data_IF_570253326390
#
_entry.id   IF_570253326390
#
_cell.length_a   1.000
_cell.length_b   1.000
_cell.length_c   1.000
_cell.angle_alpha   90.00
_cell.angle_beta   90.00
_cell.angle_gamma   90.00
#
_symmetry.space_group_name_H-M   'P 1'
#
loop_
_entity.id
_entity.type
_entity.pdbx_description
1 polymer ?
#
# COMPACT_ATOMS: atom_id res chain seq x y z
N UNK A 1 -75.37 -14.31 -38.23
CA UNK A 1 -75.31 -15.24 -36.62
C UNK A 1 -73.88 -15.56 -36.61
N UNK A 2 -73.24 -15.44 -36.11
CA UNK A 2 -71.81 -15.67 -35.66
C UNK A 2 -72.21 -17.46 -34.65
N UNK A 3 -72.02 -18.53 -35.23
CA UNK A 3 -72.47 -19.68 -34.28
C UNK A 3 -71.11 -20.02 -33.78
N UNK A 4 -71.38 -19.38 -32.05
CA UNK A 4 -70.25 -19.58 -31.01
C UNK A 4 -70.20 -21.24 -30.19
N UNK A 5 -70.11 -22.20 -31.98
CA UNK A 5 -70.11 -22.97 -31.28
C UNK A 5 -68.34 -23.73 -30.61
N UNK A 6 -67.81 -23.49 -29.92
CA UNK A 6 -66.92 -23.97 -28.99
C UNK A 6 -67.00 -25.04 -27.97
N UNK A 7 -66.91 -25.80 -28.50
CA UNK A 7 -67.07 -26.71 -27.61
C UNK A 7 -66.10 -26.84 -26.30
N UNK A 8 -66.60 -26.93 -25.06
CA UNK A 8 -65.79 -26.73 -23.57
C UNK A 8 -64.89 -27.64 -23.38
N UNK A 9 -64.09 -28.23 -24.12
CA UNK A 9 -63.45 -28.84 -24.31
C UNK A 9 -61.78 -28.17 -24.75
N UNK A 10 -62.25 -27.22 -25.52
CA UNK A 10 -61.30 -25.88 -26.28
C UNK A 10 -61.11 -24.80 -25.60
N UNK A 11 -61.88 -24.48 -24.68
CA UNK A 11 -61.73 -23.83 -23.51
C UNK A 11 -61.05 -23.99 -22.50
N UNK A 12 -60.84 -25.40 -22.14
CA UNK A 12 -60.10 -25.87 -20.85
C UNK A 12 -58.42 -26.07 -21.29
N UNK A 13 -58.34 -26.20 -22.78
CA UNK A 13 -56.85 -26.43 -23.29
C UNK A 13 -56.33 -24.65 -23.11
N UNK A 14 -57.05 -23.80 -23.74
CA UNK A 14 -56.73 -22.80 -23.58
C UNK A 14 -56.63 -22.02 -22.04
N UNK A 15 -57.62 -22.30 -21.13
CA UNK A 15 -56.74 -22.11 -19.50
C UNK A 15 -55.71 -22.61 -19.30
N UNK A 16 -55.46 -23.91 -19.94
CA UNK A 16 -54.30 -24.37 -19.41
C UNK A 16 -53.14 -24.17 -20.02
N UNK A 17 -53.29 -23.71 -21.16
CA UNK A 17 -52.07 -22.71 -21.99
C UNK A 17 -52.04 -21.67 -21.56
N UNK A 18 -52.62 -21.06 -21.01
CA UNK A 18 -52.39 -19.79 -20.48
C UNK A 18 -51.92 -19.77 -18.71
N UNK A 19 -51.99 -20.48 -18.07
CA UNK A 19 -52.04 -21.11 -16.78
C UNK A 19 -50.01 -21.40 -16.96
N UNK A 20 -49.99 -22.25 -17.89
CA UNK A 20 -48.69 -22.83 -18.01
C UNK A 20 -47.66 -21.51 -18.55
N UNK A 21 -48.25 -20.43 -19.53
CA UNK A 21 -47.67 -19.45 -19.82
C UNK A 21 -47.74 -18.36 -18.82
N UNK A 22 -48.58 -18.05 -17.74
CA UNK A 22 -48.33 -17.42 -16.94
C UNK A 22 -47.08 -18.12 -15.48
N UNK A 23 -47.03 -19.49 -15.41
CA UNK A 23 -46.03 -19.93 -14.55
C UNK A 23 -44.66 -19.87 -15.11
N UNK A 24 -44.82 -19.93 -16.69
CA UNK A 24 -43.31 -20.11 -17.35
C UNK A 24 -42.77 -18.53 -16.74
N UNK A 25 -43.59 -17.70 -17.42
CA UNK A 25 -43.10 -16.11 -16.70
C UNK A 25 -42.91 -15.49 -15.86
N UNK A 26 -43.51 -16.31 -14.46
CA UNK A 26 -43.56 -15.77 -12.76
C UNK A 26 -41.48 -16.77 -12.86
N UNK A 27 -41.38 -17.97 -13.72
CA UNK A 27 -40.08 -18.17 -13.47
C UNK A 27 -38.93 -17.80 -13.91
N UNK A 28 -39.24 -17.18 -15.33
CA UNK A 28 -38.57 -16.27 -16.36
C UNK A 28 -38.10 -14.85 -15.21
N UNK A 29 -39.29 -14.42 -14.55
CA UNK A 29 -39.34 -13.17 -13.90
C UNK A 29 -38.41 -13.32 -12.76
N UNK A 30 -39.23 -14.20 -11.84
CA UNK A 30 -38.17 -14.99 -10.65
C UNK A 30 -36.66 -15.08 -10.73
N UNK A 31 -36.30 -15.75 -12.00
CA UNK A 31 -34.95 -16.26 -12.13
C UNK A 31 -33.85 -15.28 -12.64
N UNK A 32 -34.80 -14.44 -13.09
CA UNK A 32 -34.09 -12.83 -13.85
C UNK A 32 -33.53 -12.10 -12.14
N UNK A 33 -34.78 -12.01 -11.34
CA UNK A 33 -34.76 -11.00 -10.40
C UNK A 33 -33.65 -11.88 -8.97
N UNK A 34 -33.39 -12.45 -9.14
CA UNK A 34 -33.03 -13.41 -8.34
C UNK A 34 -31.18 -13.39 -9.07
N UNK A 35 -31.12 -13.62 -10.12
CA UNK A 35 -29.78 -13.04 -11.23
C UNK A 35 -29.31 -11.83 -10.89
N UNK A 36 -29.91 -10.77 -10.68
CA UNK A 36 -29.87 -9.41 -10.81
C UNK A 36 -29.50 -9.02 -9.15
N UNK A 37 -29.74 -9.83 -8.38
CA UNK A 37 -29.60 -9.92 -6.90
C UNK A 37 -28.48 -9.99 -6.46
N UNK A 38 -27.96 -11.20 -6.93
CA UNK A 38 -26.97 -12.39 -6.79
C UNK A 38 -25.68 -11.83 -7.68
N UNK A 39 -25.73 -11.58 -8.78
CA UNK A 39 -24.78 -11.50 -9.74
C UNK A 39 -25.05 -10.52 -11.13
N UNK A 40 -24.87 -9.52 -10.66
CA UNK A 40 -25.35 -8.07 -11.65
C UNK A 40 -24.45 -7.68 -12.51
N UNK A 41 -23.38 -8.18 -12.35
CA UNK A 41 -21.96 -7.33 -12.82
C UNK A 41 -21.41 -8.75 -13.86
N UNK A 42 -20.79 -7.56 -14.57
CA UNK A 42 -19.67 -8.64 -15.69
C UNK A 42 -18.44 -8.10 -15.89
N UNK A 43 -17.74 -8.65 -15.99
CA UNK A 43 -16.28 -8.52 -16.29
C UNK A 43 -15.62 -8.36 -17.71
N UNK A 44 -15.11 -7.24 -18.21
CA UNK A 44 -15.02 -7.65 -19.74
C UNK A 44 -12.85 -6.94 -19.70
N UNK A 45 -12.37 -7.77 -20.61
CA UNK A 45 -11.23 -7.33 -21.06
C UNK A 45 -10.85 -6.18 -21.84
N UNK A 46 -10.78 -5.44 -21.45
CA UNK A 46 -10.26 -3.89 -22.70
C UNK A 46 -8.73 -4.04 -22.72
N UNK A 47 -8.12 -3.58 -24.40
CA UNK A 47 -7.22 -3.56 -24.97
C UNK A 47 -6.92 -2.48 -26.12
N UNK A 48 -7.47 -1.53 -25.50
CA UNK A 48 -7.15 -0.15 -25.53
C UNK A 48 -6.37 0.65 -24.91
N UNK A 49 -5.10 0.23 -25.43
CA UNK A 49 -4.20 0.96 -24.69
C UNK A 49 -3.34 2.56 -25.04
N UNK A 50 -4.35 2.71 -26.29
CA UNK A 50 -3.74 4.33 -26.64
C UNK A 50 -3.96 5.46 -25.85
N UNK A 51 -4.99 5.44 -25.40
CA UNK A 51 -5.77 6.43 -24.56
C UNK A 51 -5.32 5.97 -22.98
N UNK A 52 -4.61 5.45 -22.50
CA UNK A 52 -4.61 4.95 -21.36
C UNK A 52 -3.27 5.20 -20.38
N UNK A 53 -3.87 6.33 -19.32
CA UNK A 53 -3.15 7.17 -18.69
C UNK A 53 -3.55 6.73 -17.21
N UNK A 54 -2.24 5.71 -16.98
CA UNK A 54 -2.06 5.09 -15.42
C UNK A 54 -1.81 5.87 -14.56
N UNK A 55 -2.41 5.84 -13.23
CA UNK A 55 -2.01 6.69 -12.32
C UNK A 55 -0.62 6.31 -11.54
N UNK A 56 0.47 7.25 -11.44
CA UNK A 56 1.65 6.48 -10.81
C UNK A 56 1.58 5.78 -9.62
N UNK A 57 2.32 4.82 -9.31
CA UNK A 57 2.02 4.32 -8.36
C UNK A 57 2.65 4.82 -7.22
N UNK A 58 2.17 4.71 -6.03
CA UNK A 58 2.82 5.05 -4.53
C UNK A 58 3.11 4.14 -4.72
N UNK A 59 4.72 4.95 -3.76
CA UNK A 59 5.55 4.09 -3.15
C UNK A 59 5.86 4.85 -1.50
N UNK A 60 5.39 3.73 -0.58
CA UNK A 60 6.02 3.85 1.06
C UNK A 60 7.11 3.31 1.03
N UNK A 61 7.86 4.10 1.60
CA UNK A 61 9.15 3.53 2.80
C UNK A 61 9.33 3.36 4.15
N UNK A 62 9.61 2.86 4.80
CA UNK A 62 9.84 2.42 6.16
C UNK A 62 11.74 2.95 6.63
N UNK A 63 12.04 3.43 7.55
CA UNK A 63 13.27 3.39 7.99
C UNK A 63 13.57 1.94 8.68
N UNK A 64 14.79 0.90 8.58
CA UNK A 64 14.93 -0.13 9.40
C UNK A 64 15.52 0.43 10.86
N UNK A 65 15.66 1.20 11.51
CA UNK A 65 15.96 1.64 11.93
C UNK A 65 15.39 3.09 12.23
N UNK A 66 14.23 3.53 12.53
CA UNK A 66 13.17 4.72 12.45
C UNK A 66 13.89 5.69 14.13
N UNK A 67 14.28 5.45 14.45
CA UNK A 67 15.36 5.93 15.68
C UNK A 67 16.15 7.13 15.55
N UNK A 68 16.31 8.04 15.50
CA UNK A 68 17.16 9.17 15.68
C UNK A 68 17.78 8.87 17.13
N UNK A 69 19.21 8.51 17.08
CA UNK A 69 19.84 8.59 18.45
C UNK A 69 20.20 9.61 19.01
N UNK A 70 19.96 11.10 18.40
CA UNK A 70 20.10 12.11 19.14
C UNK A 70 18.98 12.81 19.65
N UNK A 71 18.02 12.47 19.14
CA UNK A 71 16.68 12.95 19.90
C UNK A 71 15.88 11.81 20.60
N UNK A 72 16.31 10.21 20.48
CA UNK A 72 15.75 9.58 21.56
C UNK A 72 16.69 9.67 22.85
N UNK A 73 18.33 10.60 22.98
CA UNK A 73 19.20 10.65 23.93
C UNK A 73 18.54 11.98 24.45
N UNK A 74 18.01 13.19 24.10
CA UNK A 74 17.17 14.16 24.46
C UNK A 74 15.83 14.38 25.34
N UNK A 75 15.39 12.69 24.43
CA UNK A 75 13.99 12.52 25.09
C UNK A 75 14.41 11.66 26.37
N UNK A 76 15.06 10.71 26.66
CA UNK A 76 15.22 9.69 27.13
C UNK A 76 15.52 10.85 28.81
N UNK A 77 16.72 11.60 28.53
CA UNK A 77 17.27 13.10 29.30
C UNK A 77 16.43 13.84 30.07
N UNK A 78 15.24 14.26 29.03
CA UNK A 78 14.11 15.05 29.26
C UNK A 78 13.01 14.45 29.90
N UNK A 79 12.96 13.21 29.94
CA UNK A 79 11.66 12.23 30.71
C UNK A 79 12.32 11.59 31.70
N UNK A 80 13.30 11.17 31.82
CA UNK A 80 13.87 9.95 33.59
C UNK A 80 15.22 11.02 33.51
N UNK A 81 15.38 11.63 33.55
CA UNK A 81 16.34 12.67 34.20
C UNK A 81 17.77 11.81 34.24
N UNK A 82 18.03 11.21 33.35
CA UNK A 82 19.27 10.11 33.08
C UNK A 82 20.27 10.56 31.82
N UNK A 83 21.67 10.95 32.26
CA UNK A 83 22.31 11.14 31.33
C UNK A 83 23.34 10.30 30.95
N UNK A 84 23.61 9.04 32.02
CA UNK A 84 24.57 8.35 31.55
C UNK A 84 24.46 7.11 32.47
N UNK A 85 24.85 6.03 32.44
CA UNK A 85 25.02 4.52 33.18
C UNK A 85 23.90 3.68 32.63
N UNK A 86 23.91 2.07 33.58
CA UNK A 86 23.09 1.30 33.13
C UNK A 86 21.65 1.36 32.73
N UNK A 87 21.30 2.72 33.47
CA UNK A 87 19.76 3.26 33.86
C UNK A 87 19.56 4.06 32.34
N UNK A 88 20.38 4.52 31.82
CA UNK A 88 20.59 5.31 30.70
C UNK A 88 20.41 3.84 29.33
N UNK A 89 21.10 3.23 29.21
CA UNK A 89 21.12 2.25 28.53
C UNK A 89 19.42 1.22 28.32
N UNK A 90 19.18 0.95 29.07
CA UNK A 90 17.95 0.50 29.65
C UNK A 90 17.02 1.38 29.25
N UNK A 91 16.68 2.47 29.50
CA UNK A 91 15.43 3.51 28.46
C UNK A 91 16.07 3.77 27.54
N UNK A 92 17.23 4.02 26.40
CA UNK A 92 17.63 3.72 25.42
C UNK A 92 16.75 2.51 24.29
N UNK A 93 17.33 1.40 25.29
CA UNK A 93 17.11 0.17 24.65
C UNK A 93 15.15 0.33 24.70
N UNK A 94 14.58 0.71 25.60
CA UNK A 94 13.33 1.01 26.03
C UNK A 94 12.62 1.80 24.53
N UNK A 95 12.92 2.59 24.60
CA UNK A 95 12.45 3.80 23.56
C UNK A 95 13.05 3.25 22.05
N UNK A 96 13.77 2.85 21.38
CA UNK A 96 14.31 2.16 20.31
C UNK A 96 13.48 0.76 20.18
N UNK A 97 13.24 0.06 21.04
CA UNK A 97 12.18 -0.82 21.08
C UNK A 97 10.23 -0.56 20.29
N UNK A 98 10.10 0.03 21.03
CA UNK A 98 8.95 1.20 21.52
C UNK A 98 8.70 1.74 19.60
N UNK A 99 9.56 2.76 19.86
CA UNK A 99 9.69 2.81 17.96
C UNK A 99 10.02 2.21 16.87
N UNK A 100 10.73 1.02 17.13
CA UNK A 100 10.49 -0.07 15.83
C UNK A 100 9.79 -0.88 15.99
N UNK A 101 8.02 -0.53 17.12
CA UNK A 101 7.46 -2.07 16.84
C UNK A 101 6.53 -1.97 15.58
N UNK A 102 6.24 -3.41 15.33
CA UNK A 102 5.40 -3.96 14.62
C UNK A 102 4.95 -5.39 15.39
N UNK A 103 3.85 -5.84 14.51
CA UNK A 103 3.40 -7.00 15.31
C UNK A 103 3.96 -8.01 14.94
N UNK A 104 4.87 -8.05 14.41
CA UNK A 104 6.37 -9.01 14.08
C UNK A 104 7.12 -9.18 15.72
N UNK A 105 7.56 -8.16 15.96
CA UNK A 105 8.72 -8.15 17.03
C UNK A 105 7.74 -7.37 18.44
N UNK A 106 6.40 -7.80 18.70
CA UNK A 106 5.74 -7.15 19.74
C UNK A 106 6.68 -7.47 21.25
N UNK A 107 7.01 -8.90 20.98
CA UNK A 107 7.57 -9.83 21.67
C UNK A 107 9.03 -9.10 22.69
N UNK A 108 9.22 -8.02 22.25
CA UNK A 108 10.53 -7.12 22.56
C UNK A 108 10.16 -6.52 23.57
N UNK A 109 8.89 -6.53 23.73
CA UNK A 109 8.76 -5.24 24.97
C UNK A 109 8.27 -5.92 26.27
N UNK A 110 8.64 -7.59 26.26
CA UNK A 110 8.62 -8.39 27.89
C UNK A 110 9.59 -7.70 29.05
N UNK A 111 10.68 -7.45 28.53
CA UNK A 111 11.90 -7.05 29.81
C UNK A 111 11.10 -5.84 30.58
N UNK A 112 10.34 -4.92 29.79
CA UNK A 112 9.93 -3.55 30.03
C UNK A 112 8.42 -3.31 30.95
N UNK A 113 7.70 -4.89 31.14
CA UNK A 113 6.48 -4.72 31.50
C UNK A 113 6.59 -4.14 32.56
N UNK A 114 7.53 -5.26 33.58
CA UNK A 114 7.31 -4.75 34.97
C UNK A 114 8.13 -3.33 35.86
N UNK A 115 8.19 -2.85 35.34
CA UNK A 115 8.91 -1.36 35.15
C UNK A 115 7.68 -0.64 35.58
N UNK A 116 6.86 0.48 37.24
CA UNK A 116 6.05 1.10 37.00
C UNK A 116 6.31 2.58 36.21
N UNK A 117 8.02 3.13 36.25
CA UNK A 117 8.30 4.26 35.30
C UNK A 117 7.84 4.45 34.25
N UNK A 118 7.69 3.00 33.60
CA UNK A 118 7.45 3.38 32.23
C UNK A 118 5.74 2.82 31.27
N UNK A 119 4.79 2.84 32.64
CA UNK A 119 3.67 2.42 32.01
C UNK A 119 2.48 3.54 31.86
N UNK A 120 2.88 4.89 32.21
CA UNK A 120 2.22 6.51 32.07
C UNK A 120 3.51 6.70 31.07
N UNK A 121 3.75 6.41 29.92
CA UNK A 121 4.59 7.03 28.81
C UNK A 121 3.27 7.21 27.61
N UNK A 122 3.48 8.66 27.26
CA UNK A 122 2.95 8.52 25.75
C UNK A 122 3.54 8.23 25.01
N UNK A 123 2.66 6.96 24.07
CA UNK A 123 3.89 5.95 22.88
C UNK A 123 3.56 6.75 22.10
N UNK A 124 2.50 7.97 21.42
CA UNK A 124 2.92 8.22 20.40
C UNK A 124 3.56 9.14 20.26
N UNK A 125 3.67 9.95 21.35
CA UNK A 125 4.68 10.91 21.53
C UNK A 125 6.15 11.02 21.65
N UNK A 126 6.27 9.96 22.21
CA UNK A 126 7.60 9.03 22.31
C UNK A 126 8.08 9.13 20.82
N UNK A 127 7.12 8.21 20.03
CA UNK A 127 7.58 7.31 18.32
C UNK A 127 7.82 9.04 17.71
N UNK A 128 7.11 9.75 17.69
CA UNK A 128 7.11 11.03 16.92
C UNK A 128 8.31 11.69 17.26
N UNK A 129 8.82 12.23 18.03
CA UNK A 129 9.83 12.83 18.66
C UNK A 129 11.13 12.21 18.65
N UNK A 130 11.46 11.02 18.66
CA UNK A 130 12.41 10.79 18.42
C UNK A 130 12.71 10.07 17.05
N UNK A 131 11.52 9.85 16.17
CA UNK A 131 11.68 9.39 14.85
C UNK A 131 12.61 10.20 14.00
N UNK A 132 13.54 9.69 13.11
CA UNK A 132 13.69 10.27 11.76
C UNK A 132 13.72 10.95 11.18
N UNK A 133 13.72 12.12 10.63
CA UNK A 133 13.34 12.76 9.64
C UNK A 133 13.73 12.58 8.25
N UNK A 134 13.22 12.21 7.25
CA UNK A 134 13.48 12.14 5.76
C UNK A 134 13.79 13.13 4.61
N UNK A 135 15.61 12.83 4.76
CA UNK A 135 16.05 13.80 4.09
C UNK A 135 17.28 13.28 3.07
N UNK A 136 15.97 13.37 1.80
CA UNK A 136 16.32 12.75 0.39
C UNK A 136 16.35 13.63 -0.38
N UNK A 137 16.69 13.55 -1.57
CA UNK A 137 15.97 13.70 -3.12
C UNK A 137 15.24 13.36 -3.92
N UNK A 138 14.39 13.56 -4.55
CA UNK A 138 13.39 13.36 -5.21
C UNK A 138 13.24 13.54 -6.46
N UNK A 139 13.55 12.84 -7.83
CA UNK A 139 13.12 13.05 -8.79
C UNK A 139 11.87 12.15 -9.53
N UNK A 140 11.19 12.94 -10.42
CA UNK A 140 9.86 11.95 -11.06
C UNK A 140 10.23 12.49 -12.40
N UNK A 141 9.64 11.71 -13.53
CA UNK A 141 9.98 11.68 -14.82
C UNK A 141 9.31 13.17 -15.33
N UNK A 142 8.70 14.13 -14.90
CA UNK A 142 8.25 15.28 -15.42
C UNK A 142 8.30 16.40 -14.13
N UNK A 143 9.23 17.37 -14.23
CA UNK A 143 8.77 18.81 -13.58
C UNK A 143 7.98 19.09 -13.12
N UNK A 144 6.57 19.03 -13.50
CA UNK A 144 5.31 19.34 -13.59
C UNK A 144 5.07 19.17 -12.25
N UNK A 145 5.56 17.97 -11.78
CA UNK A 145 5.50 16.69 -10.39
C UNK A 145 6.37 16.96 -9.31
N UNK A 146 7.18 18.31 -9.16
CA UNK A 146 8.35 18.43 -8.89
C UNK A 146 8.32 18.58 -7.22
N UNK A 147 6.68 18.97 -6.79
CA UNK A 147 6.48 19.97 -5.98
C UNK A 147 5.76 18.30 -4.65
N UNK A 148 6.12 17.08 -5.49
CA UNK A 148 4.82 15.87 -4.61
C UNK A 148 6.40 15.82 -3.76
N UNK A 149 6.18 15.84 -2.37
CA UNK A 149 7.36 15.18 -1.49
C UNK A 149 6.61 13.91 -1.17
N UNK A 150 7.58 13.42 -0.11
CA UNK A 150 6.85 12.27 0.86
C UNK A 150 6.11 12.47 1.82
N UNK A 151 5.16 12.45 2.06
CA UNK A 151 4.02 13.02 3.18
C UNK A 151 4.27 11.38 4.21
N UNK A 152 3.93 11.73 5.48
CA UNK A 152 3.75 10.86 7.08
C UNK A 152 2.60 10.37 6.89
N UNK A 153 3.42 8.54 6.69
CA UNK A 153 2.09 7.79 7.19
C UNK A 153 2.10 6.89 8.40
N UNK A 154 0.82 6.44 8.92
CA UNK A 154 0.95 5.62 9.52
C UNK A 154 0.53 3.95 9.24
N UNK A 155 1.03 3.07 9.68
CA UNK A 155 1.01 1.61 9.22
C UNK A 155 1.96 0.71 9.68
N UNK A 156 1.08 -0.49 9.58
CA UNK A 156 1.30 -1.39 10.18
C UNK A 156 3.02 -1.76 10.78
N UNK A 157 4.15 -1.00 10.33
CA UNK A 157 5.65 -0.76 10.17
C UNK A 157 5.64 0.08 10.95
N UNK A 158 5.09 0.81 11.70
CA UNK A 158 5.32 2.51 12.19
C UNK A 158 5.36 3.51 11.22
N UNK A 159 5.89 4.67 11.79
CA UNK A 159 5.59 5.86 10.80
C UNK A 159 6.26 5.71 9.38
N UNK A 160 6.24 5.75 8.76
CA UNK A 160 6.63 5.45 7.29
C UNK A 160 6.60 6.74 6.29
N UNK A 161 6.65 7.04 5.57
CA UNK A 161 6.46 7.88 4.65
C UNK A 161 5.94 7.48 2.87
N UNK A 162 4.98 8.31 2.39
CA UNK A 162 4.10 7.70 1.11
C UNK A 162 4.62 8.68 0.26
N UNK A 163 5.00 8.12 -1.11
CA UNK A 163 5.08 9.47 -2.32
C UNK A 163 3.67 9.58 -3.21
N UNK A 164 2.90 10.31 -3.56
CA UNK A 164 2.00 10.21 -4.23
C UNK A 164 0.51 9.16 -3.81
N UNK A 165 0.17 9.29 -2.29
CA UNK A 165 -0.46 8.26 -2.62
C UNK A 165 -1.87 9.32 -1.84
N UNK A 166 -3.02 9.31 -2.89
CA UNK A 166 -4.56 9.73 -2.23
C UNK A 166 -5.14 9.56 -1.07
N UNK A 167 -4.37 8.21 -0.25
CA UNK A 167 -5.03 7.92 0.70
C UNK A 167 -4.55 8.24 2.24
N UNK A 168 -2.93 8.51 1.52
CA UNK A 168 -1.95 9.19 2.76
C UNK A 168 -2.28 10.17 3.82
N UNK A 169 -3.41 11.41 3.43
CA UNK A 169 -4.04 12.27 4.60
C UNK A 169 -4.72 11.73 5.70
N UNK A 170 -5.18 10.72 5.15
CA UNK A 170 -6.54 9.96 6.34
C UNK A 170 -5.56 9.39 7.12
N UNK A 171 -4.31 8.70 6.93
CA UNK A 171 -3.53 7.93 7.64
C UNK A 171 -2.99 8.90 8.88
N UNK A 172 -2.20 9.98 8.63
CA UNK A 172 -1.21 10.94 8.96
C UNK A 172 -1.06 10.78 10.31
N UNK A 173 0.09 10.91 11.00
CA UNK A 173 0.16 11.26 12.40
C UNK A 173 -0.33 12.15 13.17
N UNK A 174 -0.24 13.41 12.79
CA UNK A 174 -0.64 14.54 12.96
C UNK A 174 -2.27 14.64 12.47
N UNK A 175 -2.78 15.10 13.72
CA UNK A 175 -4.74 15.32 13.66
C UNK A 175 -5.26 16.51 12.56
N UNK A 176 -4.10 17.43 13.01
CA UNK A 176 -4.33 18.92 12.69
C UNK A 176 -3.92 18.54 10.94
N UNK A 177 -2.80 18.16 10.31
CA UNK A 177 -2.87 17.39 8.73
C UNK A 177 -4.35 17.14 8.39
N UNK A 178 -5.03 16.08 8.97
CA UNK A 178 -5.90 15.43 8.16
C UNK A 178 -7.09 16.04 7.68
N UNK A 179 -7.01 17.54 7.89
CA UNK A 179 -8.17 18.63 7.57
C UNK A 179 -7.29 19.35 5.95
N UNK A 180 -6.26 19.22 6.03
CA UNK A 180 -5.48 19.79 4.40
C UNK A 180 -6.06 18.75 3.24
N UNK A 181 -6.87 19.42 2.83
CA UNK A 181 -6.76 18.33 0.99
C UNK A 181 -5.57 18.92 0.49
N UNK A 182 -4.74 18.21 0.36
CA UNK A 182 -3.32 18.43 -0.39
C UNK A 182 -4.00 18.47 -1.61
N UNK A 183 -4.22 19.46 -2.30
CA UNK A 183 -4.13 18.81 -3.84
C UNK A 183 -3.27 19.23 -4.63
N UNK A 184 -2.21 18.26 -4.23
CA UNK A 184 -1.37 17.39 -5.48
C UNK A 184 -1.63 17.36 -6.93
N UNK A 185 -0.78 17.67 -7.80
CA UNK A 185 -1.17 16.79 -8.87
C UNK A 185 -1.21 15.48 -8.54
N UNK A 186 -1.90 14.59 -9.10
CA UNK A 186 -1.82 13.15 -9.75
C UNK A 186 -0.91 12.60 -10.44
N UNK A 187 0.06 12.14 -10.98
CA UNK A 187 0.88 11.50 -11.59
C UNK A 187 0.56 10.85 -12.76
N UNK A 188 0.48 11.27 -13.85
CA UNK A 188 0.09 10.21 -15.00
C UNK A 188 1.02 10.05 -15.98
N UNK A 189 0.98 8.61 -16.17
CA UNK A 189 1.96 7.82 -16.86
C UNK A 189 1.23 7.02 -18.12
N UNK A 190 1.44 7.68 -19.44
CA UNK A 190 1.11 7.47 -20.77
C UNK A 190 1.84 5.81 -20.73
N UNK A 191 1.05 4.65 -22.15
CA UNK A 191 1.50 4.00 -22.31
C UNK A 191 3.14 3.89 -23.13
N UNK A 192 2.24 5.24 -24.19
CA UNK A 192 3.02 5.49 -25.19
C UNK A 192 4.43 6.47 -24.71
N UNK A 193 3.85 7.10 -23.73
CA UNK A 193 5.85 7.45 -23.24
C UNK A 193 6.36 6.46 -22.11
N UNK A 194 7.48 6.48 -22.46
CA UNK A 194 8.66 5.39 -22.18
C UNK A 194 9.30 6.31 -21.36
N UNK A 195 9.10 7.57 -20.31
CA UNK A 195 9.40 7.89 -19.12
C UNK A 195 8.62 8.09 -17.74
N UNK A 196 8.07 6.96 -17.53
CA UNK A 196 7.92 6.63 -16.58
C UNK A 196 8.28 6.25 -15.10
N UNK A 197 8.83 7.47 -14.64
CA UNK A 197 10.03 6.67 -13.29
C UNK A 197 9.93 7.84 -12.16
N UNK A 198 10.17 7.10 -10.88
CA UNK A 198 10.77 8.11 -9.84
C UNK A 198 11.80 7.66 -9.15
N UNK A 199 12.75 8.27 -9.10
CA UNK A 199 14.22 7.86 -8.16
C UNK A 199 13.88 9.23 -6.78
N UNK A 200 14.67 8.44 -5.82
CA UNK A 200 15.37 8.32 -4.63
C UNK A 200 16.65 8.78 -4.42
N UNK A 201 17.43 9.64 -3.72
CA UNK A 201 18.65 10.29 -4.10
C UNK A 201 19.26 10.36 -2.58
N UNK A 202 20.81 9.99 -2.43
CA UNK A 202 21.16 10.35 -0.91
C UNK A 202 20.22 10.49 0.23
N UNK A 203 19.87 8.93 0.21
CA UNK A 203 19.03 8.17 1.58
C UNK A 203 20.25 8.74 2.68
N UNK A 204 19.12 8.97 3.83
CA UNK A 204 20.48 9.19 4.54
C UNK A 204 20.96 7.81 5.92
N UNK A 205 19.65 6.32 5.72
CA UNK A 205 19.63 5.48 6.03
C UNK A 205 19.36 4.20 5.42
N UNK A 206 19.62 2.82 5.62
CA UNK A 206 18.92 1.61 5.01
C UNK A 206 17.39 1.53 5.11
N UNK A 207 16.91 1.60 4.28
CA UNK A 207 15.00 1.54 4.50
C UNK A 207 14.37 0.30 3.31
N UNK A 208 12.85 0.27 3.84
CA UNK A 208 12.64 -0.79 3.49
C UNK A 208 11.39 -0.09 2.28
N UNK A 209 10.98 0.00 1.04
CA UNK A 209 9.84 0.43 0.55
C UNK A 209 9.01 -0.43 -0.28
N UNK A 210 7.77 -0.11 -0.35
CA UNK A 210 6.73 -1.16 -0.74
C UNK A 210 5.87 -0.07 -1.89
N UNK A 211 5.76 -0.71 -2.99
CA UNK A 211 4.98 -0.20 -3.97
C UNK A 211 3.65 -0.97 -4.32
N UNK A 212 2.84 0.23 -4.42
CA UNK A 212 1.13 0.07 -4.12
C UNK A 212 0.45 1.02 -5.33
N UNK A 213 -0.41 0.53 -5.57
CA UNK A 213 -1.81 1.44 -6.11
C UNK A 213 -1.84 3.23 -5.52
N UNK A 214 -2.11 3.73 -6.00
CA UNK A 214 -2.16 5.58 -5.35
C UNK A 214 -3.43 5.42 -4.15
N UNK A 215 -4.38 4.56 -4.09
CA UNK A 215 -5.50 4.64 -3.39
C UNK A 215 -5.76 3.15 -2.05
N UNK A 216 -4.50 2.70 -2.39
CA UNK A 216 -3.85 1.91 -1.45
C UNK A 216 -2.92 2.23 -0.85
N UNK A 217 -2.45 1.25 0.70
CA UNK A 217 -1.38 1.81 1.56
C UNK A 217 -0.75 -0.28 1.75
N UNK A 218 0.67 0.03 1.95
CA UNK A 218 1.24 -1.19 2.63
C UNK A 218 0.37 -1.97 3.76
N UNK A 219 0.34 -3.22 3.96
CA UNK A 219 0.03 -3.79 4.89
C UNK A 219 1.26 -4.60 5.42
N UNK A 220 1.24 -5.15 6.75
CA UNK A 220 2.35 -5.77 7.27
C UNK A 220 2.93 -7.35 6.76
N UNK A 221 1.95 -8.04 5.80
CA UNK A 221 2.10 -8.92 4.92
C UNK A 221 2.01 -8.72 3.32
N UNK A 222 2.52 -7.86 2.76
CA UNK A 222 3.03 -6.82 1.72
C UNK A 222 4.31 -7.26 1.30
N UNK A 223 5.09 -7.40 -0.30
CA UNK A 223 6.46 -7.71 -0.38
C UNK A 223 7.09 -6.21 0.03
N UNK A 224 8.43 -6.28 0.43
CA UNK A 224 8.88 -5.07 0.85
C UNK A 224 10.34 -5.27 -0.22
N UNK A 225 10.94 -4.28 0.06
CA UNK A 225 12.38 -4.24 -1.08
C UNK A 225 13.18 -3.28 0.06
N UNK A 226 14.19 -4.09 0.54
CA UNK A 226 15.30 -3.17 1.22
C UNK A 226 16.81 -2.97 0.26
N UNK A 227 17.08 -1.81 1.05
CA UNK A 227 18.24 -0.78 0.01
C UNK A 227 18.77 -0.54 1.47
N UNK A 228 20.01 -0.48 1.27
CA UNK A 228 21.26 -0.32 2.28
C UNK A 228 22.12 0.81 2.30
N UNK A 229 23.00 1.11 2.96
CA UNK A 229 24.04 1.89 2.59
C UNK A 229 24.94 1.58 1.68
N UNK A 230 25.31 2.32 0.47
CA UNK A 230 26.34 1.68 -0.50
C UNK A 230 25.16 1.03 -1.38
N UNK A 231 24.07 0.94 -1.65
CA UNK A 231 23.57 -0.14 -2.84
C UNK A 231 22.75 1.15 -3.54
N UNK A 232 22.92 0.39 -5.23
CA UNK A 232 21.67 1.04 -5.86
C UNK A 232 20.48 0.15 -5.95
N UNK A 233 18.91 0.31 -6.28
CA UNK A 233 18.26 -1.07 -6.32
C UNK A 233 17.52 -0.22 -7.66
N UNK A 234 17.19 -0.55 -8.37
CA UNK A 234 16.24 -0.69 -9.65
C UNK A 234 15.28 -1.70 -9.55
N UNK A 235 14.03 -1.31 -9.48
CA UNK A 235 12.84 -2.57 -9.87
C UNK A 235 11.95 -1.84 -10.86
N UNK A 236 11.60 -2.48 -11.94
CA UNK A 236 10.53 -2.10 -12.31
C UNK A 236 9.48 -2.98 -12.71
N UNK A 237 8.39 -2.71 -12.45
CA UNK A 237 6.77 -3.22 -12.62
C UNK A 237 6.43 -3.30 -14.13
N UNK A 238 5.46 -4.15 -14.16
CA UNK A 238 4.74 -4.25 -15.35
C UNK A 238 3.07 -4.23 -14.17
N UNK A 239 1.94 -3.70 -15.09
CA UNK A 239 0.28 -3.41 -14.64
C UNK A 239 -0.32 -3.97 -15.11
N UNK A 240 -1.94 -4.09 -14.26
CA UNK A 240 -2.95 -4.21 -15.20
C UNK A 240 -4.26 -3.32 -14.16
N UNK A 241 -5.05 -2.84 -14.85
CA UNK A 241 -6.01 -2.33 -14.14
C UNK A 241 -7.22 -2.66 -14.38
N UNK A 242 -7.85 -2.55 -13.16
CA UNK A 242 -9.39 -2.54 -13.33
C UNK A 242 -10.52 -1.19 -13.41
N UNK A 243 -10.80 -0.74 -13.75
CA UNK A 243 -11.51 0.03 -14.46
C UNK A 243 -13.48 -0.32 -13.75
N UNK A 244 -14.31 0.43 -13.69
CA UNK A 244 -15.23 0.67 -13.38
C UNK A 244 -16.54 1.09 -14.20
N UNK A 245 -17.69 0.89 -14.60
CA UNK A 245 -18.48 1.90 -14.83
C UNK A 245 -19.23 2.37 -14.31
N UNK A 246 -19.70 4.07 -14.40
CA UNK A 246 -20.36 4.45 -13.56
C UNK A 246 -21.47 4.18 -13.32
N UNK A 247 -22.55 3.46 -13.47
CA UNK A 247 -23.73 2.94 -13.15
C UNK A 247 -23.50 1.65 -12.56
N UNK A 248 -22.28 1.04 -12.56
CA UNK A 248 -21.71 0.11 -11.02
C UNK A 248 -22.09 0.49 -9.93
N UNK A 249 -22.19 2.42 -9.39
CA UNK A 249 -22.44 3.12 -7.84
C UNK A 249 -24.05 2.60 -7.55
N UNK A 250 -24.92 2.40 -8.29
CA UNK A 250 -26.08 2.52 -8.13
C UNK A 250 -26.53 0.49 -7.72
N UNK A 251 -25.94 -0.02 -7.79
CA UNK A 251 -25.41 -1.07 -6.72
C UNK A 251 -25.19 -0.97 -5.46
N UNK A 252 -25.66 -1.99 -4.51
CA UNK A 252 -25.03 -1.75 -3.11
C UNK A 252 -23.69 -2.82 -3.38
N UNK A 253 -22.82 -2.13 -2.28
CA UNK A 253 -21.30 -3.25 -2.62
C UNK A 253 -21.92 -4.46 -2.08
N UNK A 254 -22.58 -5.11 -1.33
CA UNK A 254 -23.49 -6.13 -1.08
C UNK A 254 -23.66 -7.22 -2.81
N UNK A 255 -23.92 -6.37 -3.29
CA UNK A 255 -24.67 -7.24 -5.18
C UNK A 255 -23.49 -7.15 -6.30
N UNK A 256 -22.29 -5.83 -6.00
CA UNK A 256 -21.71 -5.77 -6.77
C UNK A 256 -19.87 -6.48 -6.28
N UNK A 257 -20.29 -6.85 -5.06
CA UNK A 257 -19.07 -7.42 -4.11
C UNK A 257 -18.02 -6.97 -4.25
N UNK A 258 -17.65 -5.55 -4.51
CA UNK A 258 -16.54 -4.82 -4.27
C UNK A 258 -16.88 -3.58 -3.70
N UNK A 259 -16.25 -2.44 -3.12
CA UNK A 259 -16.48 -1.19 -2.60
C UNK A 259 -15.42 -0.11 -3.70
N UNK A 260 -16.25 1.14 -3.67
CA UNK A 260 -15.37 2.39 -3.83
C UNK A 260 -14.73 2.89 -2.66
N UNK A 261 -13.46 3.63 -2.99
CA UNK A 261 -12.97 4.58 -2.11
C UNK A 261 -13.50 5.09 -1.31
N UNK A 262 -14.52 5.61 -1.44
CA UNK A 262 -15.31 6.98 -1.12
C UNK A 262 -16.93 6.03 0.03
N UNK A 263 -16.30 4.81 0.07
CA UNK A 263 -17.59 3.81 0.31
C UNK A 263 -16.96 3.35 1.77
N UNK A 264 -16.13 4.61 3.06
CA UNK A 264 -15.81 3.71 4.04
C UNK A 264 -16.34 2.48 4.59
N UNK A 265 -15.89 1.80 5.66
CA UNK A 265 -16.48 0.41 6.41
C UNK A 265 -15.93 1.31 8.15
N UNK A 266 -15.48 2.30 8.32
CA UNK A 266 -15.27 2.83 9.53
C UNK A 266 -15.06 4.22 9.74
N UNK A 267 -16.22 5.05 11.08
CA UNK A 267 -15.75 6.34 10.92
C UNK A 267 -14.52 6.85 11.14
N UNK A 268 -13.65 6.44 11.68
CA UNK A 268 -12.38 6.75 11.69
C UNK A 268 -11.24 7.52 10.70
N UNK A 269 -11.75 6.69 10.16
CA UNK A 269 -10.71 6.25 7.97
C UNK A 269 -12.04 7.07 7.34
N UNK A 270 -12.26 7.81 6.87
CA UNK A 270 -13.44 8.16 5.83
C UNK A 270 -13.04 7.53 4.69
N UNK A 271 -12.20 6.68 4.45
CA UNK A 271 -11.62 6.38 2.96
C UNK A 271 -11.85 4.74 2.98
N UNK A 272 -12.43 3.71 2.13
CA UNK A 272 -11.93 2.36 1.77
C UNK A 272 -10.85 1.98 0.81
N UNK A 273 -10.33 1.00 1.37
CA UNK A 273 -9.31 0.46 0.22
C UNK A 273 -9.01 -1.05 0.89
N UNK A 274 -8.54 -2.18 0.14
CA UNK A 274 -8.70 -3.59 0.57
C UNK A 274 -7.74 -3.54 2.24
N UNK A 275 -6.20 -2.85 2.20
CA UNK A 275 -5.53 -2.70 3.17
C UNK A 275 -6.40 -2.05 4.56
N UNK A 276 -6.62 -0.43 3.89
CA UNK A 276 -7.04 -0.08 5.23
C UNK A 276 -8.46 -1.10 5.87
N UNK A 277 -9.18 -1.40 5.20
CA UNK A 277 -10.08 -2.27 5.91
C UNK A 277 -9.44 -3.84 6.36
N UNK A 278 -8.54 -4.25 6.33
CA UNK A 278 -8.15 -4.97 6.77
C UNK A 278 -6.90 -4.75 8.28
N UNK A 279 -6.47 -3.33 8.11
CA UNK A 279 -5.99 -2.93 9.26
C UNK A 279 -6.76 -2.64 10.20
N UNK A 280 -7.72 -1.80 9.40
CA UNK A 280 -9.14 -1.77 11.22
C UNK A 280 -9.83 -3.06 11.86
N UNK A 281 -9.96 -4.46 10.85
CA UNK A 281 -10.14 -5.22 10.97
C UNK A 281 -8.76 -6.02 12.09
N UNK A 282 -7.45 -5.88 12.11
CA UNK A 282 -7.30 -6.24 12.81
C UNK A 282 -6.66 -5.24 14.17
N UNK A 283 -6.97 -3.85 14.10
CA UNK A 283 -7.03 -3.03 14.65
C UNK A 283 -8.45 -3.14 16.00
N UNK A 284 -9.31 -3.47 15.51
CA UNK A 284 -10.51 -3.38 15.90
C UNK A 284 -10.56 -5.02 17.10
N UNK A 285 -9.74 -6.33 16.41
CA UNK A 285 -9.30 -7.65 16.89
C UNK A 285 -8.62 -7.17 18.45
N UNK A 286 -7.77 -6.00 18.05
CA UNK A 286 -6.79 -5.99 18.87
C UNK A 286 -7.43 -5.47 20.35
N UNK A 287 -8.58 -4.80 19.87
CA UNK A 287 -9.29 -3.57 20.77
C UNK A 287 -10.25 -5.17 21.82
N UNK A 288 -10.85 -6.08 20.89
CA UNK A 288 -11.67 -6.90 21.23
C UNK A 288 -10.54 -7.94 22.51
N UNK A 289 -9.23 -7.71 22.33
CA UNK A 289 -8.62 -9.23 22.66
C UNK A 289 -7.71 -8.48 24.10
N UNK A 290 -7.43 -7.19 23.87
CA UNK A 290 -6.64 -6.60 24.71
C UNK A 290 -7.02 -5.51 25.43
N UNK A 291 -8.31 -4.54 24.93
CA UNK A 291 -8.91 -3.75 25.21
C UNK A 291 -7.91 -2.55 24.80
N UNK A 292 -6.81 -2.34 23.86
CA UNK A 292 -6.29 -1.37 23.39
C UNK A 292 -6.23 -1.24 21.82
N UNK A 293 -5.51 -0.30 21.60
CA UNK A 293 -5.18 -0.43 20.09
C UNK A 293 -3.38 0.05 19.66
N UNK A 294 -2.73 -0.25 18.96
CA UNK A 294 -1.14 0.02 18.65
C UNK A 294 -0.96 1.55 18.01
N UNK A 295 -0.46 1.85 18.72
CA UNK A 295 0.21 3.25 19.06
C UNK A 295 0.38 3.49 17.15
N UNK A 296 0.53 2.94 16.18
CA UNK A 296 0.75 2.84 14.72
C UNK A 296 -0.51 3.21 13.66
N UNK A 297 -1.77 3.64 14.50
CA UNK A 297 -3.17 3.92 13.71
C UNK A 297 -3.50 4.62 13.73
N UNK A 298 -4.46 5.32 13.20
CA UNK A 298 -5.04 6.53 13.39
C UNK A 298 -6.14 6.74 14.39
N UNK A 299 -6.26 7.33 15.18
CA UNK A 299 -6.90 7.70 16.68
C UNK A 299 -7.72 8.64 16.66
N UNK A 300 -8.94 8.40 16.76
CA UNK A 300 -9.77 9.90 17.16
C UNK A 300 -10.63 9.95 18.63
N UNK A 301 -9.61 10.65 19.34
CA UNK A 301 -9.74 11.16 20.32
C UNK A 301 -10.38 10.20 21.49
N UNK A 302 -11.61 9.01 21.32
CA UNK A 302 -12.38 8.17 22.48
C UNK A 302 -11.72 6.53 22.34
N UNK A 303 -10.56 6.05 21.37
CA UNK A 303 -9.75 5.13 21.41
C UNK A 303 -8.89 5.13 22.08
N UNK A 304 -8.31 4.22 23.48
CA UNK A 304 -7.41 3.83 23.92
C UNK A 304 -6.26 3.35 23.56
N UNK A 305 -5.44 3.92 23.44
CA UNK A 305 -3.52 3.17 22.68
C UNK A 305 -3.24 2.70 23.96
N UNK A 306 -2.60 1.43 23.38
CA UNK A 306 -1.94 0.29 23.90
C UNK A 306 -0.91 1.32 24.81
N UNK A 307 -1.11 1.54 26.16
CA UNK A 307 0.61 0.98 27.18
C UNK A 307 1.30 0.06 27.00
N UNK A 308 2.21 -0.34 27.43
CA UNK A 308 3.49 -1.37 27.70
C UNK A 308 2.61 -3.03 27.99
N UNK A 309 1.92 -2.73 29.01
CA UNK A 309 1.12 -4.15 29.22
C UNK A 309 0.27 -4.44 28.11
N UNK A 310 -0.09 -3.30 27.34
CA UNK A 310 -0.98 -3.64 26.84
C UNK A 310 -0.13 -4.44 25.39
N UNK A 311 0.28 -3.98 24.76
CA UNK A 311 1.64 -3.98 23.91
C UNK A 311 2.11 -5.69 24.26
N UNK A 312 2.52 -5.97 25.21
CA UNK A 312 2.56 -7.08 25.60
C UNK A 312 1.65 -7.98 25.36
N UNK A 313 0.55 -7.93 25.96
CA UNK A 313 -0.80 -8.53 25.76
C UNK A 313 -1.02 -8.90 24.40
N UNK A 314 -1.00 -7.93 23.53
CA UNK A 314 -0.51 -8.24 21.86
C UNK A 314 0.36 -9.08 21.44
N UNK A 315 1.01 -9.36 22.32
CA UNK A 315 2.39 -9.68 22.05
C UNK A 315 2.02 -11.62 21.60
N UNK A 316 1.22 -11.73 22.34
CA UNK A 316 0.40 -13.44 22.96
C UNK A 316 -0.14 -13.51 21.73
N UNK A 317 -0.74 -12.65 20.77
CA UNK A 317 -2.00 -12.57 19.53
C UNK A 317 -1.02 -12.65 18.32
N UNK A 318 0.14 -12.18 18.35
CA UNK A 318 1.34 -11.51 17.36
C UNK A 318 0.36 -12.20 15.82
N UNK A 319 0.64 -13.90 16.06
CA UNK A 319 0.36 -14.49 14.88
C UNK A 319 -1.29 -14.37 14.46
N UNK A 320 -1.94 -14.24 15.77
CA UNK A 320 -3.69 -14.16 15.13
C UNK A 320 -3.67 -12.66 14.57
N UNK A 321 -3.12 -11.71 14.97
CA UNK A 321 -3.17 -10.74 14.44
C UNK A 321 -2.15 -10.29 12.78
N UNK A 322 -1.05 -10.84 12.68
CA UNK A 322 -0.61 -10.96 11.25
C UNK A 322 -1.54 -11.73 10.45
N UNK A 323 -1.84 -12.99 10.55
CA UNK A 323 -2.61 -13.35 9.64
C UNK A 323 -4.35 -13.47 9.57
N UNK A 324 -5.24 -13.03 10.78
CA UNK A 324 -6.33 -12.97 10.82
C UNK A 324 -6.80 -14.21 10.89
N UNK A 325 -6.34 -15.31 11.39
CA UNK A 325 -6.66 -16.08 11.66
C UNK A 325 -6.88 -17.04 13.08
N UNK A 326 -7.97 -17.92 12.87
CA UNK A 326 -7.98 -17.96 14.45
C UNK A 326 -6.99 -19.57 14.84
N UNK A 327 -6.28 -19.86 16.03
CA UNK A 327 -5.69 -20.85 16.56
C UNK A 327 -6.05 -22.10 15.94
N UNK A 328 -7.24 -22.35 15.70
CA UNK A 328 -7.46 -23.87 14.61
C UNK A 328 -7.55 -23.61 12.97
N UNK A 329 -7.36 -22.23 12.49
CA UNK A 329 -7.04 -21.98 11.19
C UNK A 329 -8.23 -21.74 10.73
N UNK A 330 -9.37 -21.34 11.57
CA UNK A 330 -10.65 -21.11 11.07
C UNK A 330 -10.24 -19.07 10.94
N UNK A 331 -10.36 -18.89 9.56
CA UNK A 331 -10.60 -17.13 8.91
C UNK A 331 -11.20 -16.10 9.93
N UNK A 332 -10.80 -14.85 10.52
CA UNK A 332 -11.44 -14.05 11.26
C UNK A 332 -12.27 -13.51 9.65
N UNK A 333 -13.41 -13.48 9.75
CA UNK A 333 -14.81 -12.85 9.78
C UNK A 333 -14.66 -10.92 9.47
N UNK A 334 -13.66 -10.67 8.68
CA UNK A 334 -13.38 -9.02 8.12
C UNK A 334 -14.17 -8.42 7.31
N UNK A 335 -14.80 -9.15 6.34
CA UNK A 335 -15.98 -8.61 5.31
C UNK A 335 -15.29 -7.63 4.34
N UNK A 336 -14.16 -7.61 4.51
CA UNK A 336 -13.17 -6.96 3.37
C UNK A 336 -13.23 -7.53 2.12
N UNK A 337 -14.61 -6.47 1.06
CA UNK A 337 -14.38 -7.03 -0.66
C UNK A 337 -13.09 -5.98 -1.24
N UNK A 338 -12.51 -6.45 -2.43
CA UNK A 338 -12.12 -5.94 -2.95
C UNK A 338 -12.68 -4.40 -4.20
N UNK A 339 -11.76 -3.66 -4.63
CA UNK A 339 -11.68 -2.64 -4.52
C UNK A 339 -12.57 -2.64 -5.85
N UNK A 340 -13.37 -1.67 -6.55
CA UNK A 340 -13.97 -2.01 -7.78
C UNK A 340 -12.85 -1.22 -8.78
N UNK A 341 -12.29 -0.34 -8.15
CA UNK A 341 -11.19 0.32 -9.02
C UNK A 341 -10.16 -0.27 -8.55
N UNK A 342 -9.33 -0.71 -9.55
CA UNK A 342 -7.44 -1.19 -8.89
C UNK A 342 -6.87 -1.38 -9.86
N UNK A 343 -5.35 -0.88 -9.61
CA UNK A 343 -4.37 -1.24 -10.51
C UNK A 343 -3.56 -2.49 -9.53
N UNK A 344 -2.95 -3.63 -10.41
CA UNK A 344 -2.19 -4.51 -9.54
C UNK A 344 -0.94 -4.33 -10.39
N UNK A 345 0.32 -4.47 -9.47
CA UNK A 345 1.96 -4.31 -9.74
C UNK A 345 2.79 -5.31 -9.81
N UNK A 346 3.15 -6.36 -10.88
CA UNK A 346 3.90 -7.41 -10.70
C UNK A 346 5.32 -6.66 -11.46
N UNK A 347 6.42 -7.40 -10.61
CA UNK A 347 7.65 -7.30 -10.80
C UNK A 347 8.41 -7.85 -12.09
N UNK A 348 8.18 -6.76 -12.59
CA UNK A 348 9.70 -7.36 -14.06
C UNK A 348 10.75 -7.62 -13.75
N UNK A 349 11.34 -6.45 -13.64
CA UNK A 349 13.04 -6.48 -13.14
C UNK A 349 13.44 -6.73 -11.66
N UNK A 350 14.55 -6.64 -11.13
CA UNK A 350 14.85 -6.12 -9.68
C UNK A 350 16.24 -6.06 -10.11
N UNK A 351 17.02 -5.34 -10.04
CA UNK A 351 18.17 -5.11 -9.96
C UNK A 351 19.21 -4.52 -9.21
N UNK A 352 19.82 -4.96 -8.37
CA UNK A 352 21.17 -4.27 -7.31
C UNK A 352 22.37 -4.13 -7.86
N UNK A 353 22.86 -3.25 -6.86
CA UNK A 353 24.07 -2.95 -7.28
C UNK A 353 25.09 -2.20 -5.92
N UNK A 354 26.07 -2.75 -6.01
CA UNK A 354 26.57 -2.30 -3.97
C UNK A 354 27.88 -1.80 -5.01
N UNK A 355 27.91 -0.81 -4.35
CA UNK A 355 29.49 0.10 -3.74
C UNK A 355 30.34 -0.53 -3.45
N UNK A 356 31.40 -1.24 -4.25
CA UNK A 356 32.23 -1.98 -2.70
C UNK A 356 33.54 -0.63 -2.59
N UNK A 357 33.83 0.43 -3.31
CA UNK A 357 34.53 1.41 -2.69
C UNK A 357 33.69 2.61 -1.89
N UNK A 358 34.45 3.24 -1.06
CA UNK A 358 34.09 4.46 -0.22
C UNK A 358 34.11 5.45 -1.45
N UNK A 359 32.85 6.05 -1.89
CA UNK A 359 32.38 7.24 -2.67
C UNK A 359 32.67 8.24 -1.53
N UNK A 360 33.82 9.36 -2.02
CA UNK A 360 33.61 10.64 -1.03
C UNK A 360 32.18 10.69 -0.28
N UNK A 361 32.76 10.93 0.72
CA UNK A 361 31.53 11.52 2.22
C UNK A 361 30.39 12.28 1.95
N UNK A 362 30.38 12.21 0.64
CA UNK A 362 29.47 13.03 -0.03
C UNK A 362 27.88 11.55 -0.11
N UNK A 363 27.65 10.86 0.29
CA UNK A 363 26.92 10.05 0.11
C UNK A 363 25.48 9.71 -0.67
N UNK A 364 25.52 8.74 -1.70
CA UNK A 364 25.23 8.08 -2.76
C UNK A 364 24.39 7.08 -2.59
N UNK A 365 23.53 6.61 -2.33
CA UNK A 365 22.37 6.30 -2.04
C UNK A 365 21.02 6.20 -3.28
N UNK A 366 20.97 5.26 -4.25
CA UNK A 366 20.01 5.58 -5.30
C UNK A 366 18.98 4.57 -5.31
N UNK A 367 17.89 4.93 -5.14
CA UNK A 367 16.34 4.11 -5.58
C UNK A 367 15.87 4.68 -6.44
N UNK A 368 15.83 4.09 -7.85
CA UNK A 368 14.75 3.75 -8.94
C UNK A 368 13.69 2.73 -9.04
N UNK A 369 12.25 3.87 -8.90
CA UNK A 369 11.19 2.83 -9.23
C UNK A 369 11.03 2.91 -11.02
N UNK A 370 11.12 1.66 -12.22
CA UNK A 370 10.32 2.35 -13.32
C UNK A 370 9.42 1.22 -13.77
N UNK A 371 8.56 2.00 -14.30
CA UNK A 371 6.93 1.42 -14.48
C UNK A 371 7.39 1.02 -16.12
N UNK A 372 7.62 -0.30 -16.43
CA UNK A 372 7.93 -0.77 -18.25
C UNK A 372 6.20 -1.00 -18.91
N UNK A 373 5.43 -0.57 -19.97
CA UNK A 373 4.49 -0.85 -20.57
C UNK A 373 5.41 -1.70 -21.80
N UNK A 374 5.73 -3.11 -21.57
CA UNK A 374 6.40 -3.98 -22.34
C UNK A 374 5.46 -3.92 -23.36
N UNK A 375 5.94 -3.32 -25.17
CA UNK A 375 6.06 -4.06 -26.20
C UNK A 375 7.40 -4.14 -26.77
N UNK A 376 8.46 -4.65 -27.43
CA UNK A 376 9.59 -4.98 -28.15
C UNK A 376 10.81 -4.26 -27.63
N UNK A 377 12.17 -4.91 -28.18
CA UNK A 377 13.26 -5.46 -27.89
C UNK A 377 13.18 -3.61 -27.90
N UNK A 378 14.09 -3.27 -26.74
CA UNK A 378 15.38 -2.39 -26.63
C UNK A 378 16.43 -2.71 -25.58
N UNK A 379 17.66 -2.72 -26.31
CA UNK A 379 19.03 -2.79 -25.71
C UNK A 379 19.30 -1.52 -25.00
N UNK A 380 19.49 -1.29 -24.04
CA UNK A 380 20.11 0.11 -23.42
C UNK A 380 21.23 -0.34 -22.77
N UNK A 381 22.52 0.29 -23.51
CA UNK A 381 23.60 0.05 -23.28
C UNK A 381 23.45 1.33 -22.33
N UNK A 382 24.25 1.57 -21.27
CA UNK A 382 24.74 2.69 -20.07
C UNK A 382 26.33 2.79 -20.25
N UNK A 383 26.57 3.91 -20.97
CA UNK A 383 27.75 4.48 -21.00
C UNK A 383 28.38 5.55 -19.98
N UNK A 384 29.19 4.88 -18.70
CA UNK A 384 29.91 5.91 -17.46
C UNK A 384 31.16 6.11 -18.18
N UNK A 385 30.98 7.58 -18.39
CA UNK A 385 32.16 8.68 -18.62
C UNK A 385 32.45 8.92 -17.36
N UNK A 386 33.68 8.79 -16.61
CA UNK A 386 34.35 9.63 -15.26
C UNK A 386 35.24 10.26 -15.97
N UNK A 387 35.41 11.43 -15.76
CA UNK A 387 36.16 12.57 -16.51
C UNK A 387 37.39 12.80 -15.64
N UNK A 388 38.66 12.72 -16.11
CA UNK A 388 39.46 13.52 -15.22
C UNK A 388 40.64 13.76 -16.91
N UNK A 389 40.65 14.94 -16.67
CA UNK A 389 41.66 15.27 -18.00
C UNK A 389 43.04 14.36 -18.35
N UNK A 390 43.45 14.03 -19.27
CA UNK A 390 44.66 14.03 -20.53
C UNK A 390 44.42 14.11 -21.54
N UNK A 391 45.08 14.49 -22.42
CA UNK A 391 44.69 14.60 -23.75
C UNK A 391 45.46 12.90 -24.35
N UNK A 392 44.89 12.24 -24.97
CA UNK A 392 44.85 11.11 -26.07
C UNK A 392 43.86 11.04 -26.92
N UNK A 393 43.23 11.30 -27.41
CA UNK A 393 42.44 11.41 -29.12
C UNK A 393 42.91 9.56 -29.12
N UNK A 394 42.32 8.75 -29.04
CA UNK A 394 41.93 7.72 -29.58
C UNK A 394 40.31 7.32 -30.06
N UNK A 395 40.55 7.15 -31.75
CA UNK A 395 39.33 6.79 -32.61
C UNK A 395 38.75 5.24 -32.29
N UNK A 396 37.78 5.11 -31.69
CA UNK A 396 37.76 3.68 -31.63
C UNK A 396 36.01 4.04 -32.64
N UNK A 397 35.97 4.13 -34.18
CA UNK A 397 34.99 3.54 -35.06
C UNK A 397 34.76 1.82 -34.86
N UNK A 398 33.68 1.42 -34.52
CA UNK A 398 33.20 0.39 -34.94
C UNK A 398 31.77 0.14 -35.40
N UNK A 399 31.93 -0.20 -36.89
CA UNK A 399 31.20 -0.13 -37.66
C UNK A 399 30.53 -1.95 -37.62
N UNK A 400 29.14 -2.07 -36.97
CA UNK A 400 28.93 -3.17 -37.14
C UNK A 400 28.30 -3.71 -38.73
N UNK A 401 28.85 -4.82 -39.51
CA UNK A 401 28.77 -5.14 -40.71
C UNK A 401 27.39 -6.38 -40.45
N UNK A 402 26.34 -5.88 -41.35
CA UNK A 402 25.13 -6.78 -41.42
C UNK A 402 25.89 -8.30 -42.40
N UNK A 403 26.53 -9.22 -42.00
CA UNK A 403 25.84 -10.47 -42.29
C UNK A 403 25.52 -11.53 -41.15
N UNK A 404 24.04 -11.48 -41.82
CA UNK A 404 23.13 -12.55 -41.75
C UNK A 404 23.08 -13.86 -42.31
N UNK A 405 23.77 -14.79 -42.50
CA UNK A 405 23.67 -16.02 -43.74
C UNK A 405 22.25 -16.87 -43.31
N UNK A 406 21.64 -16.49 -44.61
CA UNK A 406 20.48 -17.68 -44.45
C UNK A 406 20.82 -19.36 -44.94
N UNK A 407 20.56 -20.28 -44.54
CA UNK A 407 20.43 -21.84 -44.93
C UNK A 407 19.38 -22.41 -44.39
N UNK A 408 18.28 -22.90 -44.44
CA UNK A 408 17.70 -24.08 -44.83
C UNK A 408 17.13 -24.87 -43.61
#
# INVERSE_FOLDING_TARGET
>A
MYQKCTKPFYRLIWVLCEILAIYGSYNVMRNSWIRYNTNPTVVTVQKDYRFWYLQFPSTTFCYVDPVNTEFAKDYVQRKWKVSSGKKFEYYMDFVKNVANITYENLDNIAPFVNNSALINVDIIDLVIKVHAEPRFNTTIFSTDYKNITYQPVLTEMGICYTFSGTITDYLTPNSELQNIHSNYPIPLCNFLNSLCYAKAENLPRSILYYVHHSKEVPNIVDKYYEVQEGMERDTTFTFWEMISAPELRRLSPSQRQCRFMDEPMDNTIPVYSYNVCRMICRRNLALKLCKCTPHFYPYPGKMQVCNIKGLYCLSNYSKMLMTLEKNDGTPIECNCQMQCEEVKLFLDRDSIRTWAYPASKDNIIYLRHDCAATSSTALKIYWIHGGARNNAIIDFAMTCSETAFWKR
#
